data_IF_139249814776
#
_entry.id   IF_139249814776
#
_cell.length_a   1.000
_cell.length_b   1.000
_cell.length_c   1.000
_cell.angle_alpha   90.00
_cell.angle_beta   90.00
_cell.angle_gamma   90.00
#
_symmetry.space_group_name_H-M   'P 1'
#
loop_
_entity.id
_entity.type
_entity.pdbx_description
1 polymer ?
#
# COMPACT_ATOMS: atom_id res chain seq x y z
N UNK A 1 8.87 -2.77 24.19
CA UNK A 1 7.80 -3.34 23.64
C UNK A 1 7.50 -2.18 22.81
N UNK A 2 7.43 -1.13 21.63
CA UNK A 2 7.55 -0.05 21.33
C UNK A 2 6.15 0.45 20.92
N UNK A 3 5.26 1.28 21.46
CA UNK A 3 4.16 1.90 21.16
C UNK A 3 4.07 1.99 19.74
N UNK A 4 2.64 2.09 19.07
CA UNK A 4 2.44 2.87 18.21
C UNK A 4 2.71 4.39 17.54
N UNK A 5 2.73 5.07 18.23
CA UNK A 5 3.19 6.13 18.45
C UNK A 5 4.17 6.67 18.40
N UNK A 6 5.31 5.72 19.05
CA UNK A 6 6.91 6.20 18.94
C UNK A 6 7.61 5.28 18.08
N UNK A 7 6.97 4.15 17.22
CA UNK A 7 7.35 3.46 16.13
C UNK A 7 6.99 4.60 15.01
N UNK A 8 6.09 5.18 14.84
CA UNK A 8 6.08 5.85 14.24
C UNK A 8 6.58 7.47 13.92
N UNK A 9 7.63 7.73 15.12
CA UNK A 9 8.31 8.71 15.06
C UNK A 9 9.22 8.20 15.07
N UNK A 10 9.43 7.16 14.84
CA UNK A 10 10.77 6.32 14.89
C UNK A 10 11.36 6.53 13.19
N UNK A 11 10.33 6.20 12.02
CA UNK A 11 10.17 6.53 11.04
C UNK A 11 10.06 7.45 10.35
N UNK A 12 9.91 8.98 11.59
CA UNK A 12 10.13 10.36 10.83
C UNK A 12 8.49 10.74 10.36
N UNK A 13 7.50 10.03 11.38
CA UNK A 13 5.94 10.92 11.48
C UNK A 13 5.81 11.88 12.67
N UNK A 14 5.61 13.00 12.55
CA UNK A 14 5.87 13.77 13.59
C UNK A 14 4.40 13.31 14.42
N UNK A 15 4.29 13.71 15.95
CA UNK A 15 3.70 13.54 16.50
C UNK A 15 1.96 14.05 16.26
N UNK A 16 2.27 15.27 15.63
CA UNK A 16 1.39 15.76 15.24
C UNK A 16 0.06 15.40 14.31
N UNK A 17 1.02 14.43 12.84
CA UNK A 17 0.86 13.66 12.23
C UNK A 17 0.56 12.34 12.58
N UNK A 18 0.87 11.63 13.67
CA UNK A 18 0.55 10.22 13.85
C UNK A 18 -0.86 10.50 14.49
N UNK A 19 -1.71 10.92 15.00
CA UNK A 19 -2.91 10.83 15.27
C UNK A 19 -3.93 10.56 14.17
N UNK A 20 -3.64 11.75 12.71
CA UNK A 20 -4.38 11.11 11.52
C UNK A 20 -3.63 9.84 10.60
N UNK A 21 -2.27 9.74 10.84
CA UNK A 21 -1.94 8.67 10.22
C UNK A 21 -2.86 7.04 11.06
N UNK A 22 -2.62 7.14 12.29
CA UNK A 22 -3.21 6.17 12.88
C UNK A 22 -4.72 6.03 13.07
N UNK A 23 -5.24 6.91 12.95
CA UNK A 23 -6.76 7.33 12.81
C UNK A 23 -6.96 6.43 11.25
N UNK A 24 -6.31 6.50 10.05
CA UNK A 24 -6.77 6.67 8.77
C UNK A 24 -6.44 4.91 8.44
N UNK A 25 -5.39 4.46 9.48
CA UNK A 25 -4.80 2.94 9.16
C UNK A 25 -5.59 2.22 9.77
N UNK A 26 -6.13 2.35 10.84
CA UNK A 26 -6.92 1.86 11.84
C UNK A 26 -8.06 1.60 11.07
N UNK A 27 -8.83 2.66 10.70
CA UNK A 27 -10.24 2.43 9.85
C UNK A 27 -10.04 1.45 8.42
N UNK A 28 -9.01 1.94 7.97
CA UNK A 28 -8.48 0.39 6.56
C UNK A 28 -8.00 -0.81 7.25
N UNK A 29 -7.44 -0.93 8.14
CA UNK A 29 -7.23 -1.77 9.07
C UNK A 29 -8.28 -3.11 9.39
N UNK A 30 -9.60 -2.44 9.90
CA UNK A 30 -10.94 -3.08 10.02
C UNK A 30 -11.40 -3.42 8.87
N UNK A 31 -10.92 -2.44 7.89
CA UNK A 31 -12.02 -2.89 6.22
C UNK A 31 -11.08 -4.22 5.68
N UNK A 32 -9.61 -3.83 5.88
CA UNK A 32 -9.29 -4.96 5.36
C UNK A 32 -9.53 -6.63 6.08
N UNK A 33 -9.39 -6.72 7.74
CA UNK A 33 -9.55 -7.46 8.31
C UNK A 33 -10.95 -8.40 7.94
N UNK A 34 -11.82 -7.66 7.36
CA UNK A 34 -13.48 -8.31 6.95
C UNK A 34 -13.31 -8.79 5.39
N UNK A 35 -12.50 -8.03 4.92
CA UNK A 35 -12.74 -8.37 3.56
C UNK A 35 -11.93 -9.82 3.58
N UNK A 36 -10.66 -10.14 4.64
CA UNK A 36 -9.79 -11.49 4.78
C UNK A 36 -10.52 -12.52 5.29
N UNK A 37 -12.19 -12.05 5.46
CA UNK A 37 -12.85 -12.78 6.44
C UNK A 37 -12.65 -13.11 8.06
N UNK A 38 -11.48 -12.23 8.34
CA UNK A 38 -11.56 -12.44 9.93
C UNK A 38 -12.21 -11.59 10.18
N UNK A 39 -12.58 -11.79 11.84
CA UNK A 39 -13.32 -10.95 12.44
C UNK A 39 -12.40 -9.71 13.59
N UNK A 40 -12.64 -8.46 12.90
CA UNK A 40 -12.35 -7.37 13.37
C UNK A 40 -12.02 -7.90 15.02
N UNK A 41 -12.82 -7.80 15.98
CA UNK A 41 -12.91 -8.59 17.54
C UNK A 41 -11.52 -8.72 17.78
N UNK A 42 -10.79 -10.14 16.68
CA UNK A 42 -9.99 -10.71 17.14
C UNK A 42 -8.63 -10.37 16.34
N UNK A 43 -8.46 -9.40 15.91
CA UNK A 43 -7.08 -8.99 15.29
C UNK A 43 -7.33 -7.54 15.73
N UNK A 44 -5.99 -7.04 15.91
CA UNK A 44 -5.48 -6.33 16.48
C UNK A 44 -4.30 -5.42 15.75
N UNK A 45 -4.69 -3.86 15.24
CA UNK A 45 -3.25 -3.56 14.47
C UNK A 45 -2.66 -2.46 15.79
N UNK A 46 -1.28 -2.59 15.53
CA UNK A 46 -0.20 -1.82 16.27
C UNK A 46 0.93 -1.90 15.29
N UNK A 47 2.09 -1.62 16.52
CA UNK A 47 3.83 -1.45 15.67
C UNK A 47 4.22 -2.13 15.12
N UNK A 48 3.94 -3.89 15.69
CA UNK A 48 4.22 -4.97 14.92
C UNK A 48 3.83 -4.92 13.34
N UNK A 49 2.27 -4.95 13.41
CA UNK A 49 1.75 -5.01 11.84
C UNK A 49 2.44 -3.92 11.40
N UNK A 50 2.50 -2.46 11.77
CA UNK A 50 3.12 -1.62 10.88
C UNK A 50 4.74 -1.79 10.36
N UNK A 51 5.21 -2.27 11.51
CA UNK A 51 6.83 -3.26 11.24
C UNK A 51 6.85 -3.83 9.81
N UNK A 52 6.10 -4.88 9.35
CA UNK A 52 5.77 -5.28 8.65
C UNK A 52 5.72 -4.94 7.25
N UNK A 53 4.92 -3.55 7.18
CA UNK A 53 4.70 -3.14 5.95
C UNK A 53 6.09 -1.81 5.74
N UNK A 54 6.66 -1.78 7.01
CA UNK A 54 7.98 -0.75 6.73
C UNK A 54 9.27 -1.62 5.91
N UNK A 55 9.13 -2.57 6.84
CA UNK A 55 10.62 -3.48 6.33
C UNK A 55 10.16 -4.34 5.06
N UNK A 56 8.56 -4.37 4.16
CA UNK A 56 8.75 -4.53 3.13
C UNK A 56 9.10 -3.97 1.88
N UNK A 57 8.35 -2.19 2.58
CA UNK A 57 9.18 -1.40 1.42
C UNK A 57 10.15 -1.29 1.32
N UNK A 58 10.85 -1.29 2.69
CA UNK A 58 12.46 -1.25 2.44
C UNK A 58 13.48 -1.95 1.92
N UNK A 59 12.83 -3.27 2.23
CA UNK A 59 13.20 -4.81 0.91
C UNK A 59 13.33 -3.99 -0.20
N UNK A 60 11.80 -3.23 -0.73
CA UNK A 60 11.65 -3.32 -1.80
C UNK A 60 12.30 -2.11 -3.00
N UNK A 61 13.38 -1.14 -1.54
CA UNK A 61 14.63 -0.28 -2.34
C UNK A 61 13.50 1.53 -1.42
N UNK A 62 12.72 1.19 -0.44
CA UNK A 62 12.07 2.62 -0.61
C UNK A 62 13.56 3.18 1.17
N UNK A 63 14.05 3.63 1.03
CA UNK A 63 14.55 4.35 1.50
C UNK A 63 13.97 4.80 3.20
N UNK A 64 14.42 4.04 4.24
CA UNK A 64 13.88 4.54 5.68
C UNK A 64 13.37 6.25 5.65
N UNK A 65 13.74 7.23 5.41
CA UNK A 65 13.47 8.35 5.05
C UNK A 65 11.88 8.90 4.07
N UNK A 66 12.13 8.28 3.14
CA UNK A 66 11.12 7.97 2.32
C UNK A 66 9.55 7.27 3.25
N UNK A 67 10.04 5.99 3.69
CA UNK A 67 9.02 5.54 3.91
C UNK A 67 8.10 6.58 5.23
N UNK A 68 8.48 7.57 5.81
CA UNK A 68 7.77 8.13 6.80
C UNK A 68 7.00 9.20 5.59
N UNK A 69 7.57 9.68 5.05
CA UNK A 69 7.00 10.36 3.56
C UNK A 69 5.77 10.03 3.02
N UNK A 70 5.89 8.34 2.87
CA UNK A 70 5.02 7.55 2.25
C UNK A 70 3.77 7.50 3.15
N UNK A 71 4.10 7.42 4.41
CA UNK A 71 3.06 6.96 5.17
C UNK A 71 2.41 8.19 5.71
N UNK A 72 2.49 9.08 5.68
CA UNK A 72 2.03 10.54 5.60
C UNK A 72 1.16 10.92 4.63
N UNK A 73 1.56 10.92 3.53
CA UNK A 73 0.67 10.94 2.14
C UNK A 73 -0.32 9.70 1.74
N UNK A 74 -0.21 8.61 2.35
CA UNK A 74 -0.67 7.33 2.46
C UNK A 74 -0.89 6.47 3.03
N UNK A 75 -1.54 7.15 4.86
CA UNK A 75 -1.32 6.16 6.12
C UNK A 75 -2.00 4.80 5.46
N UNK A 76 -3.21 4.57 4.92
CA UNK A 76 -3.75 3.16 4.42
C UNK A 76 -2.74 1.89 4.24
N UNK A 77 -1.26 2.45 3.76
CA UNK A 77 -0.64 1.96 3.72
C UNK A 77 -0.31 0.69 4.87
N UNK A 78 -0.69 1.35 5.64
CA UNK A 78 0.11 0.19 7.55
C UNK A 78 -0.80 -0.41 7.26
N UNK A 79 -2.09 -0.64 6.92
CA UNK A 79 -2.76 -1.64 7.48
C UNK A 79 -2.56 -2.61 6.47
N UNK A 80 -2.12 -2.42 5.05
CA UNK A 80 -2.47 -3.43 4.08
C UNK A 80 -1.58 -4.62 4.50
N UNK A 81 -2.12 -5.73 3.93
CA UNK A 81 -1.43 -7.13 4.30
C UNK A 81 -0.32 -7.50 3.06
N UNK A 82 0.71 -7.82 3.60
CA UNK A 82 1.96 -7.65 3.10
C UNK A 82 1.70 -8.83 1.99
N UNK A 83 1.35 -9.81 2.55
CA UNK A 83 1.44 -11.56 1.30
C UNK A 83 0.29 -11.31 0.75
N UNK A 84 -0.49 -10.73 0.95
CA UNK A 84 -1.88 -10.92 0.28
C UNK A 84 -2.14 -9.71 -0.52
N UNK A 85 -1.53 -8.45 -0.28
CA UNK A 85 -1.67 -6.91 -1.49
C UNK A 85 -0.83 -6.92 -1.60
N UNK A 86 0.18 -6.77 -0.68
CA UNK A 86 1.45 -5.31 -1.31
C UNK A 86 2.45 -6.37 -2.27
N UNK A 87 3.19 -7.33 -1.67
CA UNK A 87 3.44 -8.42 -2.72
C UNK A 87 2.69 -9.16 -3.87
N UNK A 88 1.62 -8.96 -3.90
CA UNK A 88 1.14 -9.37 -5.24
C UNK A 88 0.84 -8.17 -6.03
N UNK A 89 0.82 -7.08 -5.75
CA UNK A 89 0.93 -5.76 -6.28
C UNK A 89 1.91 -5.29 -7.20
N UNK A 90 2.96 -5.76 -6.28
CA UNK A 90 4.87 -5.29 -7.21
C UNK A 90 4.42 -6.41 -8.22
N UNK A 91 4.33 -7.52 -7.56
CA UNK A 91 4.16 -8.83 -8.50
C UNK A 91 3.66 -8.39 -9.78
N UNK A 92 2.50 -8.07 -9.94
CA UNK A 92 1.57 -7.61 -11.09
C UNK A 92 2.01 -6.93 -11.82
N UNK A 93 2.52 -5.17 -10.92
CA UNK A 93 3.14 -4.20 -12.08
C UNK A 93 4.64 -4.87 -12.65
N UNK A 94 5.43 -6.08 -12.44
CA UNK A 94 6.23 -6.11 -12.53
C UNK A 94 5.87 -6.94 -13.83
N UNK A 95 4.85 -7.80 -13.94
CA UNK A 95 4.54 -9.21 -14.82
C UNK A 95 3.89 -7.91 -16.02
N UNK A 96 2.53 -7.50 -15.76
CA UNK A 96 1.87 -6.75 -16.50
C UNK A 96 2.37 -5.40 -17.35
N UNK A 97 3.02 -4.62 -16.33
CA UNK A 97 3.18 -3.26 -16.81
C UNK A 97 4.34 -2.86 -17.29
N UNK A 98 5.74 -4.43 -17.00
CA UNK A 98 7.28 -4.47 -16.97
C UNK A 98 7.74 -3.23 -16.02
N UNK A 99 7.09 -3.25 -15.00
CA UNK A 99 7.40 -1.92 -13.56
C UNK A 99 8.10 -3.12 -12.88
N UNK A 100 9.83 -2.96 -12.92
CA UNK A 100 10.39 -3.69 -11.26
C UNK A 100 10.06 -3.10 -10.23
N UNK A 101 11.12 -3.79 -9.04
CA UNK A 101 10.63 -2.83 -7.89
C UNK A 101 11.14 -1.56 -7.68
N UNK A 102 12.48 -1.54 -8.31
CA UNK A 102 13.11 -0.45 -8.56
C UNK A 102 12.20 0.66 -9.29
N UNK A 103 11.27 0.54 -10.11
CA UNK A 103 10.61 1.59 -11.30
C UNK A 103 9.34 2.16 -10.44
N UNK A 104 8.48 0.80 -9.66
CA UNK A 104 7.84 1.00 -8.98
C UNK A 104 7.66 1.83 -7.88
N UNK A 105 9.00 1.50 -7.31
CA UNK A 105 9.06 2.72 -5.78
C UNK A 105 8.99 4.02 -6.29
N UNK A 106 10.19 4.38 -7.64
CA UNK A 106 9.75 5.64 -8.07
C UNK A 106 8.48 6.16 -8.61
N UNK A 107 7.81 5.26 -9.40
CA UNK A 107 6.12 5.62 -9.24
C UNK A 107 5.51 5.73 -8.07
N UNK A 108 5.54 5.26 -6.87
CA UNK A 108 4.54 5.50 -5.53
C UNK A 108 5.49 6.62 -4.94
N UNK A 109 6.88 7.40 -5.22
CA UNK A 109 7.29 8.02 -4.85
C UNK A 109 7.00 9.43 -5.09
N UNK A 110 6.28 9.13 -6.58
CA UNK A 110 5.79 10.32 -7.33
C UNK A 110 4.07 10.78 -7.34
N UNK A 111 3.59 9.26 -6.80
CA UNK A 111 2.23 9.16 -6.38
C UNK A 111 1.77 8.19 -5.61
N UNK A 112 1.81 8.41 -4.56
CA UNK A 112 1.69 7.30 -3.17
C UNK A 112 0.59 6.34 -3.21
N UNK A 113 -0.67 7.10 -4.19
CA UNK A 113 -2.31 6.37 -4.13
C UNK A 113 -1.92 5.67 -5.02
N UNK A 114 -0.65 5.05 -5.53
CA UNK A 114 -0.71 3.88 -6.13
C UNK A 114 -0.29 2.30 -5.44
N UNK A 115 0.32 2.63 -4.29
CA UNK A 115 0.09 1.82 -3.31
C UNK A 115 -1.38 0.88 -2.87
N UNK A 116 -2.04 1.95 -2.99
CA UNK A 116 -3.77 1.04 -2.90
C UNK A 116 -3.98 0.39 -4.23
N UNK A 117 -3.84 0.09 -5.09
CA UNK A 117 -4.36 -0.83 -6.06
C UNK A 117 -4.33 -2.17 -5.97
N UNK A 118 -5.34 -2.35 -6.04
CA UNK A 118 -5.48 -4.63 -6.01
C UNK A 118 -5.37 -4.96 -7.31
N UNK A 119 -4.52 -6.27 -7.01
CA UNK A 119 -4.12 -6.85 -8.06
C UNK A 119 -5.03 -7.99 -8.09
N UNK A 120 -6.21 -7.80 -7.81
CA UNK A 120 -6.99 -8.88 -7.75
C UNK A 120 -8.03 -9.30 -9.22
N UNK A 121 -8.51 -9.90 -9.03
CA UNK A 121 -9.07 -10.94 -10.74
C UNK A 121 -10.17 -9.81 -11.13
N UNK A 122 -10.65 -9.02 -10.24
CA UNK A 122 -11.87 -7.69 -11.28
C UNK A 122 -10.40 -7.00 -11.67
N UNK A 123 -9.27 -6.64 -11.32
CA UNK A 123 -8.68 -5.28 -11.52
C UNK A 123 -7.98 -6.05 -12.97
N UNK A 124 -7.57 -7.17 -12.91
CA UNK A 124 -7.12 -7.70 -14.01
C UNK A 124 -7.85 -7.78 -15.27
N UNK A 125 -8.98 -8.90 -14.90
CA UNK A 125 -9.54 -8.45 -16.25
C UNK A 125 -9.98 -7.27 -17.02
N UNK A 126 -10.14 -5.97 -16.08
CA UNK A 126 -10.35 -4.86 -16.63
C UNK A 126 -9.15 -4.17 -17.84
N UNK A 127 -8.04 -4.35 -17.06
CA UNK A 127 -6.72 -4.24 -17.36
C UNK A 127 -6.26 -4.88 -18.90
N UNK A 128 -6.58 -6.67 -18.86
CA UNK A 128 -6.73 -7.26 -20.17
C UNK A 128 -8.10 -6.38 -21.21
N UNK A 129 -8.96 -6.46 -20.69
CA UNK A 129 -10.07 -5.34 -21.70
C UNK A 129 -9.97 -4.34 -22.01
N UNK A 130 -9.06 -3.67 -21.31
CA UNK A 130 -8.48 -2.28 -22.00
C UNK A 130 -7.47 -2.13 -22.70
N UNK A 131 -6.36 -2.93 -22.51
CA UNK A 131 -5.33 -3.13 -23.39
C UNK A 131 -5.51 -3.93 -24.66
N UNK A 132 -6.25 -5.11 -24.73
CA UNK A 132 -7.34 -6.10 -25.66
C UNK A 132 -7.80 -4.66 -26.80
N UNK A 133 -8.53 -3.36 -26.32
CA UNK A 133 -9.19 -2.72 -26.98
C UNK A 133 -8.60 -1.59 -26.86
N UNK A 134 -6.95 -1.43 -27.29
CA UNK A 134 -5.88 -0.88 -28.18
C UNK A 134 -5.52 0.51 -26.71
N UNK A 135 -6.15 0.59 -25.42
CA UNK A 135 -5.87 1.40 -24.31
C UNK A 135 -3.97 0.92 -24.32
N UNK A 136 -3.17 1.89 -23.76
CA UNK A 136 -2.29 2.19 -23.08
C UNK A 136 -1.67 1.38 -21.92
N UNK A 137 -0.65 1.05 -21.47
CA UNK A 137 -0.14 0.76 -20.08
C UNK A 137 -0.65 2.11 -19.16
N UNK A 138 -0.52 2.70 -19.18
CA UNK A 138 -0.85 4.22 -18.82
C UNK A 138 -1.96 4.44 -18.32
N UNK A 139 -3.06 4.08 -19.61
CA UNK A 139 -3.92 4.92 -19.74
C UNK A 139 -5.06 3.63 -18.95
N UNK A 140 -4.65 2.26 -18.71
CA UNK A 140 -5.23 1.11 -17.91
C UNK A 140 -4.90 1.57 -16.56
N UNK A 141 -3.82 2.42 -15.54
CA UNK A 141 -3.35 2.03 -14.80
C UNK A 141 -4.44 3.96 -14.55
N UNK A 142 -4.50 4.25 -15.05
CA UNK A 142 -5.24 6.03 -14.91
C UNK A 142 -6.16 5.11 -13.94
N UNK A 143 -7.16 4.15 -15.30
CA UNK A 143 -8.42 4.02 -14.87
C UNK A 143 -8.27 3.22 -13.32
N UNK A 144 -7.71 2.27 -13.36
CA UNK A 144 -7.47 1.73 -12.44
C UNK A 144 -7.55 2.78 -10.69
N UNK A 145 -6.70 3.38 -10.66
CA UNK A 145 -6.45 5.46 -10.08
C UNK A 145 -8.18 5.40 -9.85
N UNK A 146 -8.57 5.69 -10.81
CA UNK A 146 -9.98 6.35 -10.41
C UNK A 146 -11.08 5.52 -10.01
N UNK A 147 -11.09 4.33 -9.90
CA UNK A 147 -12.00 3.59 -9.62
C UNK A 147 -11.69 3.27 -8.40
N UNK A 148 -10.80 3.66 -7.28
CA UNK A 148 -10.10 3.45 -5.87
C UNK A 148 -11.52 4.14 -5.25
#
# INVERSE_FOLDING_TARGET
MIGEYEYLESIGVSRAQALQVMSRASAVFEQEVVRRGEDPREASFGAAEMERVVRFLTEKGVDTKRVGFLVIKHPAVLAYDVEGRLRPLFAYMESTFERDARMFVEDVMKRPSLLGLRADENARRMVEYLLENGSSKEEAVEYLLRTL
#
